data_IF_185625654080
#
_entry.id   IF_185625654080
#
_cell.length_a   1.000
_cell.length_b   1.000
_cell.length_c   1.000
_cell.angle_alpha   90.00
_cell.angle_beta   90.00
_cell.angle_gamma   90.00
#
_symmetry.space_group_name_H-M   'P 1'
#
loop_
_entity.id
_entity.type
_entity.pdbx_description
1 polymer ?
#
# COMPACT_ATOMS: atom_id res chain seq x y z
N UNK A 1 14.14 14.31 20.52
CA UNK A 1 12.92 13.71 21.14
C UNK A 1 13.02 12.52 20.66
N UNK A 2 13.64 11.51 20.72
CA UNK A 2 13.38 10.56 19.43
C UNK A 2 12.23 10.03 18.90
N UNK A 3 12.10 9.94 17.69
CA UNK A 3 10.69 8.57 17.12
C UNK A 3 10.36 7.23 17.96
N UNK A 4 9.30 7.54 18.32
CA UNK A 4 8.78 6.43 19.12
C UNK A 4 9.01 5.22 18.55
N UNK A 5 9.65 4.11 19.39
CA UNK A 5 9.89 2.44 18.92
C UNK A 5 8.76 1.51 18.55
N UNK A 6 7.33 2.59 18.33
CA UNK A 6 5.64 1.72 18.30
C UNK A 6 5.88 1.68 16.60
N UNK A 7 5.61 -0.09 16.84
CA UNK A 7 5.57 -0.36 15.38
C UNK A 7 3.94 0.17 14.89
N UNK A 8 4.18 -0.07 13.60
CA UNK A 8 2.63 0.59 12.68
C UNK A 8 2.27 -0.96 12.66
N UNK A 9 2.91 -2.11 11.62
CA UNK A 9 3.20 -3.27 11.16
C UNK A 9 3.87 -3.82 12.30
N UNK A 10 3.18 -5.66 12.63
CA UNK A 10 3.99 -6.50 13.49
C UNK A 10 3.14 -7.62 12.97
N UNK A 11 4.47 -8.85 12.51
CA UNK A 11 4.08 -9.47 11.63
C UNK A 11 4.70 -10.66 12.47
N UNK A 12 4.77 -11.48 13.09
CA UNK A 12 5.46 -12.74 13.81
C UNK A 12 5.10 -14.20 13.31
N UNK A 13 5.83 -14.67 12.89
CA UNK A 13 5.73 -16.50 12.62
C UNK A 13 4.16 -16.69 11.44
N UNK A 14 4.06 -15.27 10.36
CA UNK A 14 3.20 -16.05 10.06
C UNK A 14 2.84 -17.18 8.91
N UNK A 15 2.12 -18.37 8.91
CA UNK A 15 1.95 -19.19 7.64
C UNK A 15 0.57 -18.87 7.49
N UNK A 16 0.74 -19.07 5.80
CA UNK A 16 -0.61 -19.32 4.87
C UNK A 16 -0.16 -20.02 4.12
N UNK A 17 -1.74 -20.40 2.94
CA UNK A 17 -1.60 -21.14 2.22
C UNK A 17 -2.88 -21.12 1.89
N UNK A 18 -3.03 -20.65 0.27
CA UNK A 18 -4.26 -20.94 -0.53
C UNK A 18 -5.00 -22.39 -0.44
N UNK A 19 -6.35 -22.38 -0.24
CA UNK A 19 -7.15 -23.61 -0.45
C UNK A 19 -7.18 -24.11 -2.10
N UNK A 20 -6.69 -25.40 -1.42
CA UNK A 20 -6.46 -26.49 -2.60
C UNK A 20 -5.16 -26.36 -4.03
N UNK A 21 -4.57 -25.07 -3.19
CA UNK A 21 -3.05 -25.27 -3.65
C UNK A 21 -2.31 -25.93 -2.63
N UNK A 22 -1.36 -27.44 -2.97
CA UNK A 22 -0.32 -27.74 -2.41
C UNK A 22 0.76 -26.90 -1.76
N UNK A 23 1.04 -25.40 -2.03
CA UNK A 23 2.16 -24.88 -2.60
C UNK A 23 1.81 -24.37 -0.89
N UNK A 24 2.47 -24.14 0.00
CA UNK A 24 2.86 -22.95 1.77
C UNK A 24 3.32 -21.87 0.40
N UNK A 25 2.59 -20.77 0.79
CA UNK A 25 2.05 -19.28 0.01
C UNK A 25 3.45 -18.26 1.45
N UNK A 26 3.27 -18.75 2.80
CA UNK A 26 3.76 -18.21 3.69
C UNK A 26 4.51 -18.86 4.90
N UNK A 27 6.22 -19.62 5.45
CA UNK A 27 6.12 -20.20 6.49
C UNK A 27 7.46 -19.66 7.15
N UNK A 28 6.52 -18.84 8.12
CA UNK A 28 7.01 -18.35 9.31
C UNK A 28 7.39 -16.83 8.93
N UNK A 29 7.07 -16.48 8.22
CA UNK A 29 7.34 -14.76 7.86
C UNK A 29 6.96 -13.81 8.79
N UNK A 30 8.38 -13.14 9.04
CA UNK A 30 8.28 -12.00 10.21
C UNK A 30 8.51 -10.74 9.40
N UNK A 31 7.46 -9.44 9.69
CA UNK A 31 7.76 -8.25 9.05
C UNK A 31 7.80 -7.39 10.13
N UNK A 32 8.23 -6.13 10.40
CA UNK A 32 8.44 -4.97 11.31
C UNK A 32 8.43 -3.83 10.59
N UNK A 33 7.41 -3.12 10.74
CA UNK A 33 7.42 -1.49 9.63
C UNK A 33 6.72 -0.66 10.97
N UNK A 34 7.76 0.49 11.03
CA UNK A 34 7.13 1.57 12.58
C UNK A 34 6.65 2.59 12.07
N UNK A 35 5.68 3.36 12.84
CA UNK A 35 4.93 4.48 13.09
C UNK A 35 5.59 5.79 12.17
N UNK A 36 4.77 6.14 10.67
CA UNK A 36 5.38 7.38 10.03
C UNK A 36 6.50 6.77 8.78
N UNK A 37 6.93 5.30 8.51
CA UNK A 37 8.06 4.94 7.86
C UNK A 37 7.41 5.20 6.39
N UNK A 38 7.94 5.15 5.12
CA UNK A 38 8.10 4.72 4.42
C UNK A 38 8.59 3.65 3.74
N UNK A 39 7.84 3.08 4.08
CA UNK A 39 7.98 1.14 3.49
C UNK A 39 7.70 0.51 2.27
N UNK A 40 8.92 0.15 1.57
CA UNK A 40 8.31 -0.75 0.60
C UNK A 40 8.42 -1.59 0.31
N UNK A 41 8.00 -2.56 -0.13
CA UNK A 41 7.84 -4.56 0.09
C UNK A 41 7.98 -4.62 -1.38
N UNK A 42 9.21 -5.31 -1.98
CA UNK A 42 9.86 -5.28 -3.51
C UNK A 42 9.58 -6.73 -3.55
N UNK A 43 9.93 -7.41 -4.65
CA UNK A 43 9.77 -8.94 -5.20
C UNK A 43 9.27 -9.34 -6.27
N UNK A 44 9.09 -10.08 -7.23
CA UNK A 44 8.46 -10.61 -8.35
C UNK A 44 7.43 -10.93 -8.29
N UNK A 45 7.01 -11.07 -9.19
CA UNK A 45 5.36 -11.94 -9.82
C UNK A 45 5.31 -13.19 -8.66
N UNK A 46 4.13 -13.29 -8.35
CA UNK A 46 4.33 -14.43 -7.40
C UNK A 46 4.70 -14.22 -5.98
N UNK A 47 6.16 -14.03 -5.65
CA UNK A 47 6.65 -13.46 -4.18
C UNK A 47 5.43 -13.86 -3.33
N UNK A 48 4.28 -13.08 -3.52
CA UNK A 48 3.14 -13.38 -2.00
C UNK A 48 2.96 -12.01 -1.66
N UNK A 49 3.39 -10.48 -2.63
CA UNK A 49 2.93 -9.56 -2.41
C UNK A 49 1.72 -8.81 -1.58
N UNK A 50 1.09 -9.06 -2.99
CA UNK A 50 -0.42 -8.80 -2.59
C UNK A 50 -1.09 -9.74 -1.71
N UNK A 51 -0.60 -11.05 -1.06
CA UNK A 51 -1.32 -12.05 -0.43
C UNK A 51 -0.55 -11.67 1.25
N UNK A 52 0.28 -10.46 0.91
CA UNK A 52 0.51 -10.46 2.79
C UNK A 52 -0.16 -9.21 3.20
N UNK A 53 -0.24 -8.16 1.70
CA UNK A 53 -1.03 -6.95 1.60
C UNK A 53 -2.66 -7.59 1.85
N UNK A 54 -3.25 -8.74 1.67
CA UNK A 54 -4.57 -8.97 2.21
C UNK A 54 -4.73 -9.72 3.09
N UNK A 55 -3.82 -10.35 4.04
CA UNK A 55 -3.39 -10.81 5.23
C UNK A 55 -3.64 -9.48 6.02
N UNK A 56 -2.97 -8.51 5.76
CA UNK A 56 -2.59 -7.52 6.82
C UNK A 56 -4.02 -6.41 7.03
N UNK A 57 -5.21 -6.39 5.42
CA UNK A 57 -6.34 -5.98 5.69
C UNK A 57 -7.29 -6.66 6.29
N UNK A 58 -6.94 -7.70 6.45
CA UNK A 58 -8.01 -8.89 7.21
C UNK A 58 -9.03 -9.33 5.82
N UNK A 59 -8.62 -9.34 4.30
CA UNK A 59 -9.22 -9.64 3.35
C UNK A 59 -8.96 -11.24 3.26
N UNK A 60 -8.26 -11.31 3.98
CA UNK A 60 -7.40 -12.92 3.88
C UNK A 60 -6.92 -13.33 5.63
N UNK A 61 -7.58 -14.75 5.82
CA UNK A 61 -6.71 -15.24 7.32
C UNK A 61 -5.99 -15.97 7.32
N UNK A 62 -5.02 -15.54 7.99
CA UNK A 62 -3.73 -16.72 8.39
C UNK A 62 -4.21 -17.97 9.05
N UNK A 63 -3.23 -18.26 8.64
CA UNK A 63 -3.85 -19.98 9.15
C UNK A 63 -2.48 -19.93 10.57
N UNK A 64 -1.59 -19.56 10.51
CA UNK A 64 -0.54 -19.13 11.95
C UNK A 64 0.04 -17.97 12.10
N UNK A 65 0.70 -17.71 12.74
CA UNK A 65 1.49 -16.38 13.40
C UNK A 65 0.27 -14.84 13.71
N UNK A 66 0.84 -14.84 13.91
CA UNK A 66 -0.09 -12.89 14.21
C UNK A 66 0.22 -12.06 13.76
N UNK A 67 -0.79 -11.27 13.25
CA UNK A 67 -0.53 -9.49 12.84
C UNK A 67 -0.90 -9.09 13.82
N UNK A 68 -0.12 -7.75 13.82
CA UNK A 68 -0.53 -6.31 14.60
C UNK A 68 -0.82 -5.76 13.77
N UNK A 69 -1.38 -4.39 13.59
CA UNK A 69 -1.74 -3.31 13.53
C UNK A 69 -1.51 -2.10 14.27
N UNK A 70 -1.05 -1.36 14.31
CA UNK A 70 -0.61 -0.10 15.62
C UNK A 70 -1.17 -0.80 17.28
N UNK A 71 -0.57 -2.25 17.00
CA UNK A 71 -0.77 -2.89 18.52
C UNK A 71 -2.51 -3.81 18.38
N UNK A 72 -2.98 -4.00 17.41
CA UNK A 72 -4.26 -4.50 17.08
C UNK A 72 -4.22 -5.81 16.34
N UNK A 73 -4.52 -6.82 16.99
CA UNK A 73 -4.77 -7.59 16.37
C UNK A 73 -5.80 -7.79 15.04
N UNK A 74 -5.36 -7.70 14.16
CA UNK A 74 -6.05 -7.83 12.67
C UNK A 74 -7.44 -9.26 12.44
N UNK A 75 -7.16 -10.21 13.33
CA UNK A 75 -8.30 -11.29 13.55
C UNK A 75 -9.39 -11.12 14.21
N UNK A 76 -9.09 -10.07 15.37
CA UNK A 76 -10.12 -9.90 15.85
C UNK A 76 -10.81 -8.55 15.09
N UNK A 77 -12.35 -9.29 14.57
CA UNK A 77 -12.91 -8.17 13.93
C UNK A 77 -12.89 -6.97 14.57
N UNK A 78 -11.64 -5.96 14.59
CA UNK A 78 -12.55 -5.05 15.60
C UNK A 78 -12.72 -3.73 14.25
N UNK A 79 -13.92 -3.57 14.15
CA UNK A 79 -14.15 -2.35 13.33
C UNK A 79 -13.68 -0.83 13.26
N UNK A 80 -12.49 -0.76 14.67
CA UNK A 80 -12.02 0.06 14.51
C UNK A 80 -10.73 -0.16 14.55
N UNK A 81 -9.70 -1.17 13.86
CA UNK A 81 -8.49 -1.54 12.71
C UNK A 81 -9.07 -1.16 11.72
N UNK A 82 -10.18 -1.15 10.91
CA UNK A 82 -10.84 -0.71 9.64
C UNK A 82 -10.44 0.55 9.49
N UNK A 83 -10.85 1.34 10.58
CA UNK A 83 -10.83 2.97 10.26
C UNK A 83 -9.34 3.51 10.04
N UNK A 84 -8.42 2.91 10.76
CA UNK A 84 -6.76 3.39 10.78
C UNK A 84 -6.42 2.26 9.45
N UNK A 85 -6.97 2.41 8.79
CA UNK A 85 -6.38 1.18 7.35
C UNK A 85 -6.59 2.29 6.48
N UNK A 86 -6.11 2.75 5.46
CA UNK A 86 -6.58 2.79 3.74
C UNK A 86 -6.17 1.82 2.76
N UNK A 87 -6.50 1.32 1.99
CA UNK A 87 -5.97 -0.25 1.54
C UNK A 87 -5.95 0.39 -0.51
N UNK A 88 -5.72 1.21 -1.04
CA UNK A 88 -5.72 1.41 -2.41
C UNK A 88 -5.12 0.10 -2.80
N UNK A 89 -5.75 -1.09 -3.58
CA UNK A 89 -5.55 -2.24 -4.42
C UNK A 89 -5.10 -2.17 -5.75
N UNK A 90 -4.36 -2.74 -6.15
CA UNK A 90 -4.54 -2.95 -7.63
C UNK A 90 -5.59 -2.42 -8.39
N UNK A 91 -6.69 -3.49 -8.16
CA UNK A 91 -7.68 -3.66 -8.88
C UNK A 91 -8.53 -2.46 -8.33
N UNK A 92 -9.10 -1.94 -9.52
CA UNK A 92 -10.19 -0.80 -8.99
C UNK A 92 -11.52 -0.92 -7.72
N UNK A 93 -11.40 -0.58 -6.84
CA UNK A 93 -12.34 -0.94 -5.64
C UNK A 93 -13.90 -0.07 -5.92
N UNK A 94 -14.30 0.67 -6.21
CA UNK A 94 -15.33 1.44 -6.90
C UNK A 94 -16.36 1.07 -7.52
N UNK A 95 -17.40 2.05 -7.44
CA UNK A 95 -18.54 1.81 -8.35
C UNK A 95 -18.24 2.71 -9.67
N UNK A 96 -18.37 2.15 -10.87
CA UNK A 96 -18.19 2.54 -12.09
C UNK A 96 -19.24 3.74 -12.33
N UNK A 97 -20.44 3.16 -12.10
CA UNK A 97 -21.35 4.04 -12.27
C UNK A 97 -21.98 5.09 -11.67
N UNK A 98 -21.02 5.07 -10.77
CA UNK A 98 -21.27 6.21 -9.72
C UNK A 98 -19.84 7.39 -10.11
N UNK A 99 -19.91 8.59 -9.94
CA UNK A 99 -19.05 10.24 -9.57
C UNK A 99 -18.09 10.18 -8.53
N UNK A 100 -17.06 10.49 -8.96
CA UNK A 100 -16.08 10.75 -7.21
C UNK A 100 -16.85 10.78 -6.37
N UNK A 101 -17.71 12.36 -6.45
CA UNK A 101 -18.31 12.38 -5.16
C UNK A 101 -18.86 11.20 -4.85
N UNK A 102 -19.94 10.36 -5.22
CA UNK A 102 -20.40 9.41 -4.89
C UNK A 102 -20.06 8.11 -4.20
N UNK A 103 -19.04 8.05 -4.90
CA UNK A 103 -18.02 7.09 -4.37
C UNK A 103 -17.24 7.57 -3.23
N UNK A 104 -16.97 8.73 -2.80
CA UNK A 104 -16.26 9.76 -1.77
C UNK A 104 -17.43 9.33 -0.94
N UNK A 105 -18.47 9.84 -0.99
CA UNK A 105 -19.77 9.93 -0.35
C UNK A 105 -20.04 8.19 0.28
N UNK A 106 -19.82 7.45 -0.48
CA UNK A 106 -20.62 5.85 0.19
C UNK A 106 -18.85 5.67 0.98
N UNK A 107 -17.81 5.56 0.98
CA UNK A 107 -16.86 4.89 1.28
C UNK A 107 -16.62 5.64 2.58
N UNK A 108 -16.72 7.30 2.76
CA UNK A 108 -16.67 8.26 3.66
C UNK A 108 -17.54 7.85 4.93
N UNK A 109 -19.08 7.59 4.48
CA UNK A 109 -19.65 6.82 5.18
C UNK A 109 -19.61 5.34 5.57
N UNK A 110 -19.26 4.80 4.93
CA UNK A 110 -19.13 3.22 4.99
C UNK A 110 -17.76 3.29 6.66
N UNK A 111 -16.46 4.15 6.42
CA UNK A 111 -15.55 4.96 7.20
C UNK A 111 -16.15 5.23 8.10
N UNK A 112 -17.03 5.87 8.15
CA UNK A 112 -17.58 6.73 9.84
C UNK A 112 -17.86 7.64 9.64
N UNK A 113 -17.56 8.59 8.74
CA UNK A 113 -17.30 9.97 8.45
C UNK A 113 -18.71 10.69 8.23
N UNK A 114 -18.67 12.08 9.27
CA UNK A 114 -19.95 13.07 9.49
C UNK A 114 -20.41 13.36 7.81
N UNK A 115 -21.26 14.08 7.23
CA UNK A 115 -21.30 14.41 6.36
C UNK A 115 -20.75 15.70 5.71
N UNK A 116 -20.74 16.21 6.85
CA UNK A 116 -19.66 17.80 6.69
C UNK A 116 -18.14 17.05 6.59
N UNK A 117 -17.48 16.07 6.88
CA UNK A 117 -16.70 15.45 6.83
C UNK A 117 -16.05 14.89 5.78
N UNK A 118 -17.14 14.12 5.26
CA UNK A 118 -17.32 14.04 3.72
C UNK A 118 -17.27 15.03 2.85
N UNK A 119 -18.25 16.03 3.19
CA UNK A 119 -18.08 17.09 2.25
C UNK A 119 -16.80 17.60 2.06
N UNK A 120 -15.78 18.32 2.90
CA UNK A 120 -14.46 18.58 3.36
C UNK A 120 -13.74 17.91 2.55
N UNK A 121 -13.68 16.80 2.80
CA UNK A 121 -12.54 15.97 2.50
C UNK A 121 -12.60 15.08 1.16
N UNK A 122 -13.87 15.43 0.35
CA UNK A 122 -14.08 15.66 -0.97
C UNK A 122 -13.62 16.56 -1.90
N UNK A 123 -14.17 17.51 -1.24
CA UNK A 123 -14.01 18.61 -2.34
C UNK A 123 -11.63 18.67 -2.06
N UNK A 124 -11.58 18.47 -0.91
CA UNK A 124 -9.67 18.61 -0.79
C UNK A 124 -9.57 17.58 -1.36
N UNK A 125 -9.53 16.45 -1.33
CA UNK A 125 -9.22 15.34 -2.34
C UNK A 125 -9.58 15.33 -4.17
N UNK A 126 -10.14 15.78 -4.32
CA UNK A 126 -10.60 16.23 -5.40
C UNK A 126 -9.63 17.77 -6.15
N UNK A 127 -9.63 18.50 -5.31
CA UNK A 127 -8.76 19.63 -5.97
C UNK A 127 -7.43 19.28 -5.55
N UNK A 128 -6.71 18.39 -4.84
CA UNK A 128 -5.42 17.83 -4.87
C UNK A 128 -5.02 16.69 -5.98
N UNK A 129 -6.05 15.92 -6.31
CA UNK A 129 -5.72 14.61 -7.62
C UNK A 129 -6.38 15.90 -9.08
N UNK A 130 -6.76 16.90 -8.82
CA UNK A 130 -7.14 17.15 -10.00
C UNK A 130 -8.11 16.84 -11.06
N UNK A 131 -9.32 16.21 -10.11
CA UNK A 131 -10.60 15.93 -10.32
C UNK A 131 -11.74 17.02 -10.14
N UNK A 132 -11.51 17.65 -9.80
CA UNK A 132 -12.75 18.86 -9.82
C UNK A 132 -13.05 19.32 -10.63
N UNK A 133 -13.08 19.01 -12.24
CA UNK A 133 -13.53 19.23 -12.91
C UNK A 133 -14.73 18.37 -13.96
N UNK A 134 -14.39 16.81 -13.08
CA UNK A 134 -15.13 15.90 -13.64
C UNK A 134 -15.69 15.44 -12.41
N UNK A 135 -15.63 15.73 -11.19
CA UNK A 135 -16.19 15.76 -9.61
C UNK A 135 -17.43 14.78 -9.96
N UNK A 136 -18.80 15.27 -10.88
CA UNK A 136 -19.90 14.62 -11.04
C UNK A 136 -20.48 13.86 -12.39
N UNK A 137 -19.03 13.81 -13.07
CA UNK A 137 -19.09 12.69 -14.26
C UNK A 137 -18.82 11.18 -13.86
N UNK A 138 -19.62 10.37 -14.19
CA UNK A 138 -19.38 8.89 -13.96
C UNK A 138 -17.98 8.14 -14.56
N UNK A 139 -17.09 7.52 -13.60
CA UNK A 139 -15.77 6.77 -13.15
C UNK A 139 -15.86 5.61 -14.24
N UNK A 140 -16.85 5.15 -14.96
CA UNK A 140 -16.29 4.46 -16.11
C UNK A 140 -16.08 5.63 -17.28
N UNK A 141 -15.95 7.02 -17.46
CA UNK A 141 -15.43 7.51 -18.73
C UNK A 141 -14.35 8.12 -18.57
N UNK A 142 -13.86 7.53 -17.55
CA UNK A 142 -12.58 7.68 -16.90
C UNK A 142 -11.23 7.31 -17.53
N UNK A 143 -10.05 8.08 -17.85
CA UNK A 143 -8.90 7.43 -18.08
C UNK A 143 -8.36 6.74 -17.23
N UNK A 144 -7.24 5.97 -17.53
CA UNK A 144 -6.53 4.52 -16.36
C UNK A 144 -6.03 5.79 -15.47
N UNK A 145 -5.64 6.68 -15.66
CA UNK A 145 -4.66 7.46 -14.32
C UNK A 145 -5.90 8.69 -13.75
N UNK A 146 -6.72 8.88 -13.95
CA UNK A 146 -8.05 9.35 -13.44
C UNK A 146 -8.87 8.53 -12.79
N UNK A 147 -9.37 7.25 -13.42
CA UNK A 147 -9.71 6.12 -12.45
C UNK A 147 -8.65 5.60 -11.04
N UNK A 148 -7.49 5.19 -11.19
CA UNK A 148 -6.34 5.47 -10.65
C UNK A 148 -6.51 6.42 -9.49
N UNK A 149 -6.24 7.76 -9.71
CA UNK A 149 -6.24 8.92 -8.69
C UNK A 149 -7.70 8.76 -7.87
N UNK A 150 -8.74 8.49 -8.52
CA UNK A 150 -10.64 8.14 -7.79
C UNK A 150 -10.00 6.91 -6.32
N UNK A 151 -9.21 6.10 -6.98
CA UNK A 151 -8.67 4.79 -6.00
C UNK A 151 -7.94 5.43 -4.84
N UNK A 152 -7.62 6.03 -5.12
CA UNK A 152 -6.27 6.81 -4.10
C UNK A 152 -7.32 7.72 -2.95
N UNK A 153 -7.99 8.60 -3.49
CA UNK A 153 -8.63 9.36 -3.24
C UNK A 153 -9.86 8.42 -1.87
N UNK A 154 -10.40 7.31 -2.52
CA UNK A 154 -11.43 6.61 -1.48
C UNK A 154 -10.40 6.20 -0.42
N UNK A 155 -9.42 5.39 -0.82
CA UNK A 155 -8.25 5.00 0.27
C UNK A 155 -7.68 6.04 1.43
N UNK A 156 -7.79 7.33 1.03
CA UNK A 156 -7.40 8.37 1.87
C UNK A 156 -8.62 9.51 2.60
N UNK A 157 -9.63 8.77 2.45
CA UNK A 157 -10.75 9.66 2.39
C UNK A 157 -11.16 9.81 4.10
N UNK A 158 -10.95 8.99 4.61
CA UNK A 158 -11.08 8.90 5.84
C UNK A 158 -9.55 8.86 7.06
N UNK A 159 -8.60 9.44 6.46
CA UNK A 159 -7.25 9.78 6.95
C UNK A 159 -6.53 8.68 7.63
N UNK A 160 -6.72 7.57 7.32
CA UNK A 160 -5.68 6.55 7.75
C UNK A 160 -4.13 6.77 8.25
N UNK A 161 -3.93 6.05 9.29
CA UNK A 161 -2.84 6.04 10.07
C UNK A 161 -1.80 4.73 9.44
N UNK A 162 -2.15 4.46 8.65
CA UNK A 162 -1.59 3.51 7.67
C UNK A 162 -2.22 3.07 6.52
N UNK A 163 -1.47 3.30 5.35
CA UNK A 163 -2.16 3.69 3.95
C UNK A 163 -1.10 2.28 3.00
N UNK A 164 -2.26 1.45 2.92
CA UNK A 164 -1.21 -0.16 1.97
C UNK A 164 -1.68 0.68 0.66
N UNK A 165 -0.76 0.25 -0.37
CA UNK A 165 -0.68 0.67 -1.31
C UNK A 165 -0.33 -0.31 -2.46
N UNK A 166 -0.90 -0.92 -3.26
CA UNK A 166 -0.47 -2.11 -4.11
C UNK A 166 -0.30 -1.77 -5.29
N UNK A 167 0.72 -1.57 -5.87
CA UNK A 167 0.99 -1.09 -7.63
C UNK A 167 0.16 0.12 -7.63
N UNK A 168 0.56 1.63 -6.48
CA UNK A 168 -0.84 2.52 -7.12
C UNK A 168 -0.14 3.43 -8.77
N UNK A 169 0.98 3.09 -9.00
CA UNK A 169 1.07 4.09 -10.24
C UNK A 169 1.05 3.03 -12.01
N UNK A 170 0.66 1.88 -11.51
CA UNK A 170 1.06 0.57 -12.47
C UNK A 170 -0.31 1.25 -13.47
N UNK A 171 0.48 2.07 -14.82
CA UNK A 171 -0.86 2.04 -16.58
C UNK A 171 -1.20 3.61 -16.19
N UNK A 172 -0.46 4.36 -15.30
CA UNK A 172 -0.12 5.64 -15.11
C UNK A 172 0.22 7.00 -15.77
N UNK A 173 0.24 7.65 -16.59
CA UNK A 173 1.26 8.51 -17.22
C UNK A 173 2.40 9.01 -16.09
N UNK A 174 3.70 9.87 -16.73
CA UNK A 174 4.44 10.84 -15.93
C UNK A 174 3.78 11.63 -15.06
N UNK A 175 2.86 12.42 -15.79
CA UNK A 175 2.68 13.42 -14.72
C UNK A 175 1.66 12.92 -13.89
N UNK A 176 0.82 12.24 -13.65
CA UNK A 176 -0.05 11.81 -12.73
C UNK A 176 1.07 11.02 -11.83
N UNK A 177 1.72 9.70 -12.17
CA UNK A 177 2.77 9.74 -11.03
C UNK A 177 3.06 10.53 -9.89
N UNK A 178 4.17 11.50 -10.57
CA UNK A 178 4.40 12.06 -9.72
C UNK A 178 3.53 13.04 -9.14
N UNK A 179 2.23 13.29 -9.45
CA UNK A 179 1.01 14.00 -8.46
C UNK A 179 0.67 12.65 -7.34
N UNK A 180 0.53 11.51 -7.73
CA UNK A 180 0.57 10.30 -6.39
C UNK A 180 1.58 10.16 -5.60
N UNK A 181 2.71 10.36 -5.79
CA UNK A 181 3.91 10.32 -4.95
C UNK A 181 4.31 11.76 -4.69
N UNK A 182 4.11 12.45 -4.99
CA UNK A 182 4.13 13.81 -3.93
C UNK A 182 2.97 13.72 -2.73
N UNK A 183 1.41 13.71 -3.48
CA UNK A 183 0.57 13.47 -2.77
C UNK A 183 0.40 12.55 -1.04
N UNK A 184 1.59 11.38 -1.60
CA UNK A 184 1.93 10.00 -0.51
C UNK A 184 2.78 10.73 0.13
N UNK A 185 3.68 11.41 -0.34
CA UNK A 185 4.79 12.18 0.48
C UNK A 185 4.81 13.48 1.57
N UNK A 186 3.13 13.96 1.08
CA UNK A 186 2.37 15.06 1.84
C UNK A 186 1.91 14.22 3.02
N UNK A 187 0.95 12.82 2.53
CA UNK A 187 0.52 12.06 4.11
C UNK A 187 1.64 11.48 4.46
N UNK A 188 2.57 10.91 4.56
CA UNK A 188 3.55 10.72 5.22
C UNK A 188 4.25 11.92 6.14
N UNK A 189 4.15 12.80 5.63
CA UNK A 189 4.32 14.36 6.39
C UNK A 189 3.91 14.46 7.23
N UNK A 190 2.43 14.09 7.26
CA UNK A 190 1.40 14.46 8.14
C UNK A 190 1.15 13.12 8.83
N UNK A 191 2.07 11.89 8.90
CA UNK A 191 2.09 11.10 9.76
C UNK A 191 1.53 9.92 9.73
N UNK A 192 1.35 9.87 8.27
CA UNK A 192 0.55 8.50 7.66
C UNK A 192 2.00 7.76 7.68
N UNK A 193 1.45 6.48 7.76
CA UNK A 193 2.85 4.85 7.13
C UNK A 193 2.07 5.07 6.39
N UNK A 194 3.23 4.48 5.16
CA UNK A 194 3.12 4.17 4.18
C UNK A 194 3.65 2.68 4.09
N UNK A 195 2.80 1.93 3.45
CA UNK A 195 3.34 0.46 2.99
C UNK A 195 2.47 0.35 1.26
N UNK A 196 3.78 0.33 0.68
CA UNK A 196 4.00 0.42 -0.62
C UNK A 196 4.74 -0.85 -1.61
N UNK A 197 3.92 -1.28 -2.65
CA UNK A 197 4.51 -2.40 -3.48
C UNK A 197 4.19 -1.63 -4.91
N UNK A 198 5.12 -2.31 -5.61
CA UNK A 198 5.59 -1.81 -7.22
C UNK A 198 6.40 -3.08 -7.58
N UNK A 199 6.34 -2.93 -8.60
CA UNK A 199 7.23 -4.04 -9.91
C UNK A 199 8.16 -2.57 -10.43
N UNK A 200 8.71 -1.35 -10.29
CA UNK A 200 9.10 -0.78 -10.91
C UNK A 200 9.79 -0.26 -9.48
N UNK A 201 11.09 -0.96 -9.45
CA UNK A 201 12.22 -0.37 -8.33
C UNK A 201 12.41 0.88 -8.01
N UNK A 202 12.80 1.54 -9.44
CA UNK A 202 13.33 2.75 -9.72
C UNK A 202 12.18 3.72 -8.61
N UNK A 203 10.85 3.30 -8.88
CA UNK A 203 9.96 4.45 -8.18
C UNK A 203 9.69 4.63 -6.56
N UNK A 204 10.61 3.12 -6.10
CA UNK A 204 10.63 2.75 -4.98
C UNK A 204 11.86 3.35 -4.10
N UNK A 205 12.77 3.58 -5.11
CA UNK A 205 14.48 4.62 -4.46
C UNK A 205 13.77 6.02 -3.67
N UNK A 206 12.42 6.99 -4.93
CA UNK A 206 12.37 8.42 -5.08
C UNK A 206 10.74 8.09 -3.47
N UNK A 207 10.27 6.85 -2.91
CA UNK A 207 9.77 6.99 -2.11
C UNK A 207 10.17 6.55 -0.92
N UNK A 208 10.66 5.13 -0.71
CA UNK A 208 10.60 4.57 0.46
C UNK A 208 12.31 4.75 0.83
N UNK A 209 12.11 5.10 2.27
CA UNK A 209 13.06 4.90 3.25
C UNK A 209 13.71 3.38 3.80
N UNK A 210 12.61 2.34 4.07
CA UNK A 210 13.06 1.10 4.48
C UNK A 210 12.34 0.99 3.38
N UNK A 211 13.02 -0.74 3.19
CA UNK A 211 12.39 -1.91 2.00
C UNK A 211 12.77 -3.43 2.50
N UNK A 212 11.69 -3.75 1.85
CA UNK A 212 11.93 -5.48 2.44
C UNK A 212 11.98 -5.98 0.44
N UNK A 213 13.16 -7.00 0.85
CA UNK A 213 12.78 -7.73 -0.57
C UNK A 213 11.88 -8.88 -0.55
N UNK A 214 10.91 -9.57 -0.82
CA UNK A 214 10.45 -11.31 -0.57
C UNK A 214 10.55 -11.77 -2.05
N UNK A 215 11.15 -12.77 -1.92
CA UNK A 215 11.10 -14.04 -2.73
C UNK A 215 10.42 -15.16 -2.57
N UNK A 216 9.45 -15.80 -2.99
CA UNK A 216 9.00 -17.21 -2.50
C UNK A 216 8.15 -17.64 -1.61
N UNK A 217 7.46 -16.19 -0.76
CA UNK A 217 7.03 -16.07 0.39
C UNK A 217 8.07 -16.06 1.44
N UNK A 218 8.88 -16.00 1.34
CA UNK A 218 10.50 -15.41 2.11
C UNK A 218 10.49 -13.84 2.16
N UNK A 219 10.93 -13.09 3.59
CA UNK A 219 11.80 -12.09 3.33
C UNK A 219 13.09 -12.21 3.48
N UNK A 220 13.43 -11.63 2.53
CA UNK A 220 15.14 -11.63 1.84
C UNK A 220 16.07 -11.19 2.89
N UNK A 221 15.66 -9.53 2.75
CA UNK A 221 15.96 -8.41 3.51
C UNK A 221 15.28 -7.89 3.89
N UNK A 222 15.47 -6.81 5.09
CA UNK A 222 14.93 -5.78 5.36
C UNK A 222 15.94 -4.75 6.26
N UNK A 223 15.76 -3.65 5.46
CA UNK A 223 16.57 -2.54 6.01
C UNK A 223 16.50 -1.57 5.43
N UNK A 224 16.88 -0.24 5.78
CA UNK A 224 17.09 1.22 5.02
C UNK A 224 17.55 1.12 3.48
N UNK A 225 17.21 1.77 2.65
CA UNK A 225 17.23 1.44 1.53
C UNK A 225 19.25 1.90 1.12
N UNK A 226 19.01 2.94 1.97
CA UNK A 226 20.53 3.48 2.18
C UNK A 226 21.46 2.51 2.63
N UNK A 227 21.52 2.01 3.24
CA UNK A 227 22.70 1.11 4.24
C UNK A 227 22.26 -0.51 3.48
N UNK A 228 21.38 -0.97 3.19
CA UNK A 228 21.80 -2.25 1.91
C UNK A 228 22.03 -1.93 0.98
N UNK A 229 21.81 -0.58 -0.23
CA UNK A 229 23.02 -0.39 -1.24
C UNK A 229 24.44 -0.04 -1.10
N UNK A 230 24.58 0.51 -0.03
CA UNK A 230 25.75 0.46 0.79
C UNK A 230 26.81 -0.46 1.06
N UNK A 231 25.88 -1.88 1.85
CA UNK A 231 26.30 -3.03 2.50
C UNK A 231 27.08 -3.80 1.28
N UNK A 232 25.81 -3.49 0.19
CA UNK A 232 26.02 -4.90 -0.94
C UNK A 232 26.95 -4.06 -2.35
N UNK A 233 27.27 -2.82 -1.62
CA UNK A 233 28.22 -2.00 -2.85
C UNK A 233 27.03 -1.95 -3.93
N UNK A 234 25.71 -1.48 -4.02
CA UNK A 234 25.20 -1.74 -4.93
C UNK A 234 24.49 -0.34 -5.44
N UNK A 235 24.40 0.33 -6.91
CA UNK A 235 23.89 1.36 -7.10
C UNK A 235 22.34 1.74 -7.08
N UNK A 236 21.79 0.55 -6.98
CA UNK A 236 20.73 0.93 -7.41
C UNK A 236 20.03 -0.89 -6.58
N UNK A 237 18.66 -0.64 -5.92
CA UNK A 237 17.67 -2.00 -5.67
C UNK A 237 17.76 -2.81 -6.86
N UNK A 238 17.52 -2.45 -8.24
CA UNK A 238 17.30 -3.45 -9.15
C UNK A 238 18.74 -4.27 -8.94
N UNK A 239 19.69 -3.71 -9.06
CA UNK A 239 21.05 -4.66 -8.99
C UNK A 239 20.95 -5.34 -7.40
N UNK A 240 20.46 -4.99 -6.39
CA UNK A 240 20.64 -5.44 -5.27
C UNK A 240 19.78 -6.48 -4.99
N UNK A 241 18.70 -6.29 -5.93
CA UNK A 241 17.89 -7.73 -5.99
C UNK A 241 18.40 -8.93 -7.05
N UNK A 242 19.19 -8.44 -7.95
CA UNK A 242 19.68 -9.10 -9.15
C UNK A 242 20.37 -10.31 -8.16
N UNK A 243 21.42 -9.46 -7.40
CA UNK A 243 22.34 -10.08 -6.41
C UNK A 243 21.62 -11.18 -5.60
N UNK A 244 20.89 -10.97 -4.80
CA UNK A 244 20.14 -11.61 -3.83
C UNK A 244 19.56 -12.62 -4.35
N UNK A 245 19.16 -12.78 -6.00
CA UNK A 245 18.33 -13.78 -5.48
C UNK A 245 18.56 -14.31 -6.83
N UNK A 246 19.52 -14.01 -7.53
CA UNK A 246 20.18 -14.92 -8.75
C UNK A 246 18.88 -14.76 -9.93
N UNK A 247 18.91 -13.76 -9.59
CA UNK A 247 17.33 -13.50 -10.94
C UNK A 247 16.64 -12.00 -11.43
N UNK A 248 16.79 -12.07 -12.78
CA UNK A 248 16.24 -10.85 -13.30
C UNK A 248 15.48 -10.42 -13.35
N UNK A 249 15.19 -9.16 -12.19
CA UNK A 249 13.75 -8.18 -11.94
C UNK A 249 13.18 -8.22 -13.07
N UNK A 250 12.15 -9.45 -13.36
CA UNK A 250 11.88 -9.16 -14.85
C UNK A 250 9.74 -8.41 -14.89
N UNK A 251 10.11 -7.29 -15.31
CA UNK A 251 8.71 -6.20 -15.30
C UNK A 251 7.80 -7.46 -16.75
N UNK A 252 7.56 -8.15 -16.41
CA UNK A 252 6.57 -8.95 -17.55
C UNK A 252 5.37 -7.98 -17.11
N UNK A 253 5.55 -7.38 -18.94
CA UNK A 253 4.81 -6.52 -19.58
C UNK A 253 3.23 -7.11 -19.43
#
# INVERSE_FOLDING_TARGET
MGLSDELAVNIENLGFHYPGNDGVTFSGLNLKVRKGERFGLFGPNGAGKTTLLSLMTGLLSADAGDIHLLGRDVRKKNKDVNKLIGFVPQDFSYYQELSPVENLEFFGAWSGLTRQQIKTRTDELLHILGLENVRNKQVDQFSGGMKRRVNLAIGVIHNPAILILDEPTVGVDVQTRHAIINYLMELNKNGTTLIYTSHQLSEAEGLCEQVALIDSGEIIVQDSLANLLKEHRQESLENLFLELTGKEYRNDI
#
